data_IF_427636754418
#
_entry.id   IF_427636754418
#
_cell.length_a   1.000
_cell.length_b   1.000
_cell.length_c   1.000
_cell.angle_alpha   90.00
_cell.angle_beta   90.00
_cell.angle_gamma   90.00
#
_symmetry.space_group_name_H-M   'P 1'
#
loop_
_entity.id
_entity.type
_entity.pdbx_description
1 polymer ?
#
# COMPACT_ATOMS: atom_id res chain seq x y z
N UNK A 1 -17.16 10.80 -7.75
CA UNK A 1 -16.83 9.81 -6.97
C UNK A 1 -16.36 11.17 -5.11
N UNK A 2 -16.43 10.69 -3.97
CA UNK A 2 -16.81 11.25 -3.55
C UNK A 2 -15.08 10.94 -2.45
N UNK A 3 -14.12 11.62 -2.74
CA UNK A 3 -12.45 11.52 -2.04
C UNK A 3 -12.16 11.61 -0.95
N UNK A 4 -13.22 11.89 0.75
CA UNK A 4 -13.05 11.62 1.94
C UNK A 4 -13.62 10.11 2.18
N UNK A 5 -14.28 9.74 1.27
CA UNK A 5 -15.04 8.15 1.15
C UNK A 5 -13.92 7.24 0.93
N UNK A 6 -13.42 7.84 -0.44
CA UNK A 6 -12.40 6.68 -0.86
C UNK A 6 -10.94 7.10 0.17
N UNK A 7 -10.57 8.13 0.54
CA UNK A 7 -9.30 8.28 1.36
C UNK A 7 -9.70 7.39 3.02
N UNK A 8 -11.44 7.42 3.51
CA UNK A 8 -11.39 6.26 4.52
C UNK A 8 -11.27 4.69 4.27
N UNK A 9 -11.84 4.72 2.85
CA UNK A 9 -11.49 3.52 2.62
C UNK A 9 -9.50 2.68 2.61
N UNK A 10 -9.34 3.97 2.18
CA UNK A 10 -7.45 3.83 2.03
C UNK A 10 -7.17 3.45 3.13
N UNK A 11 -7.54 4.40 4.08
CA UNK A 11 -7.02 4.50 5.47
C UNK A 11 -7.40 3.40 6.44
N UNK A 12 -8.70 2.57 6.08
CA UNK A 12 -9.00 1.84 7.14
C UNK A 12 -8.30 0.37 6.78
N UNK A 13 -8.19 0.32 5.22
CA UNK A 13 -7.44 -1.11 5.16
C UNK A 13 -5.41 -1.15 5.34
N UNK A 14 -4.95 0.08 5.21
CA UNK A 14 -3.72 0.41 6.01
C UNK A 14 -3.93 0.21 7.43
N UNK A 15 -4.73 0.80 7.83
CA UNK A 15 -4.68 0.71 9.44
C UNK A 15 -5.04 -0.87 9.92
N UNK A 16 -5.61 -1.38 8.77
CA UNK A 16 -5.93 -3.07 9.55
C UNK A 16 -4.63 -3.82 9.15
N UNK A 17 -3.90 -3.42 8.32
CA UNK A 17 -2.20 -3.85 8.25
C UNK A 17 -1.48 -3.58 9.72
N UNK A 18 -1.63 -2.52 9.60
CA UNK A 18 -1.11 -2.42 11.09
C UNK A 18 -1.13 -2.78 12.13
N UNK A 19 -2.61 -3.25 12.62
CA UNK A 19 -3.08 -4.28 13.93
C UNK A 19 -2.26 -5.28 13.38
N UNK A 20 -2.29 -5.85 12.35
CA UNK A 20 -1.79 -7.50 11.78
C UNK A 20 -0.40 -6.94 12.16
N UNK A 21 0.35 -6.22 11.97
CA UNK A 21 1.73 -5.96 12.11
C UNK A 21 2.24 -6.60 13.73
N UNK A 22 1.31 -5.16 14.65
CA UNK A 22 1.04 -5.42 15.87
C UNK A 22 0.98 -6.35 16.77
N UNK A 23 0.00 -7.51 16.33
CA UNK A 23 -0.26 -9.05 16.50
C UNK A 23 1.38 -9.84 15.79
N UNK A 24 1.39 -10.10 14.74
CA UNK A 24 2.97 -10.62 14.62
C UNK A 24 4.28 -10.04 15.36
N UNK A 25 4.25 -8.96 15.66
CA UNK A 25 5.19 -8.20 16.10
C UNK A 25 6.91 -7.89 16.06
N UNK A 26 7.89 -7.41 15.87
CA UNK A 26 8.71 -7.21 15.32
C UNK A 26 9.43 -8.14 14.32
N UNK A 27 9.93 -9.48 14.67
CA UNK A 27 10.08 -10.91 14.13
C UNK A 27 9.15 -11.42 13.34
N UNK A 28 7.78 -10.77 13.33
CA UNK A 28 6.42 -12.07 12.88
C UNK A 28 6.52 -11.11 11.48
N UNK A 29 6.49 -9.27 11.65
CA UNK A 29 6.44 -8.76 10.35
C UNK A 29 7.25 -9.06 9.06
N UNK A 30 8.04 -9.54 9.67
CA UNK A 30 9.66 -9.91 8.54
C UNK A 30 9.74 -11.78 7.78
N UNK A 31 8.81 -12.37 8.77
CA UNK A 31 8.80 -13.69 8.21
C UNK A 31 7.97 -13.96 6.91
N UNK A 32 8.67 -14.94 6.48
CA UNK A 32 8.09 -15.50 4.90
C UNK A 32 7.11 -16.67 5.52
N UNK A 33 6.07 -17.15 5.14
CA UNK A 33 5.35 -18.59 5.02
C UNK A 33 6.33 -19.68 3.76
N UNK A 34 6.83 -20.83 3.85
CA UNK A 34 7.63 -21.48 3.35
C UNK A 34 6.74 -21.92 1.84
N UNK A 35 6.18 -21.19 1.36
CA UNK A 35 5.61 -21.03 -0.04
C UNK A 35 6.42 -20.65 -1.29
N UNK A 36 6.54 -20.77 -1.83
CA UNK A 36 7.30 -20.26 -3.07
C UNK A 36 6.72 -18.83 -3.23
N UNK A 37 7.17 -17.60 -3.77
CA UNK A 37 6.89 -16.35 -3.74
C UNK A 37 5.97 -15.92 -2.94
N UNK A 38 6.09 -16.13 -1.47
CA UNK A 38 5.51 -15.46 -0.44
C UNK A 38 6.18 -14.24 0.39
N UNK A 39 5.23 -13.16 -0.12
CA UNK A 39 5.64 -12.31 0.90
C UNK A 39 5.55 -11.62 2.11
N UNK A 40 6.37 -10.82 2.89
CA UNK A 40 6.31 -10.74 4.06
C UNK A 40 5.40 -9.42 4.66
N UNK A 41 4.90 -9.20 6.08
CA UNK A 41 4.16 -8.59 6.38
C UNK A 41 4.74 -7.07 5.73
N UNK A 42 5.79 -6.94 5.91
CA UNK A 42 6.76 -5.59 5.74
C UNK A 42 6.48 -5.34 4.19
N UNK A 43 7.02 -6.52 3.81
CA UNK A 43 6.86 -6.15 2.38
C UNK A 43 5.46 -5.34 1.77
N UNK A 44 4.28 -6.31 2.18
CA UNK A 44 2.91 -5.75 1.99
C UNK A 44 2.73 -4.43 1.95
N UNK A 45 3.23 -4.04 3.52
CA UNK A 45 2.56 -2.35 3.69
C UNK A 45 3.57 -1.85 3.34
N UNK A 46 4.81 -1.62 3.00
CA UNK A 46 5.21 -0.70 2.00
C UNK A 46 5.05 -0.64 0.63
N UNK A 47 4.77 -1.89 0.51
CA UNK A 47 4.11 -1.63 -1.30
C UNK A 47 2.85 -0.99 -1.04
N UNK A 48 1.86 -1.10 -0.15
CA UNK A 48 0.80 -0.59 -0.37
C UNK A 48 0.83 0.76 -0.19
N UNK A 49 1.91 1.34 0.57
CA UNK A 49 1.93 2.77 0.76
C UNK A 49 2.85 3.57 -0.49
N UNK A 50 3.64 2.53 -0.88
CA UNK A 50 4.55 3.10 -2.13
C UNK A 50 3.64 3.32 -3.25
N UNK A 51 2.45 2.41 -3.54
CA UNK A 51 1.42 2.33 -4.60
C UNK A 51 0.80 3.96 -4.20
N UNK A 52 0.10 4.11 -3.20
CA UNK A 52 -0.57 5.14 -2.77
C UNK A 52 0.09 6.09 -3.50
N UNK A 53 1.37 6.26 -2.49
CA UNK A 53 2.34 7.57 -2.94
C UNK A 53 2.78 8.02 -4.85
N UNK A 54 2.54 6.97 -5.18
CA UNK A 54 2.79 7.03 -6.74
C UNK A 54 1.91 7.65 -7.71
N UNK A 55 0.55 6.38 -7.42
CA UNK A 55 -0.38 6.77 -8.32
C UNK A 55 -1.43 7.83 -7.87
N UNK A 56 -1.33 8.16 -6.48
CA UNK A 56 -2.19 9.67 -6.39
C UNK A 56 -1.02 10.78 -6.40
N UNK A 57 0.21 9.85 -5.52
CA UNK A 57 1.13 11.50 -5.59
C UNK A 57 1.57 11.56 -6.51
N UNK A 58 1.97 11.06 -7.55
CA UNK A 58 3.04 11.45 -8.59
C UNK A 58 1.76 11.59 -9.80
N UNK A 59 1.03 10.42 -10.12
CA UNK A 59 0.15 10.86 -11.29
C UNK A 59 -0.75 11.61 -11.28
N UNK A 60 -1.62 11.74 -9.96
CA UNK A 60 -2.40 12.71 -10.03
C UNK A 60 -2.23 14.10 -9.07
N UNK A 61 -1.07 14.32 -7.91
CA UNK A 61 -0.92 15.15 -7.27
C UNK A 61 0.39 15.70 -7.94
N UNK A 62 0.99 15.11 -8.97
CA UNK A 62 2.15 15.58 -9.65
C UNK A 62 3.26 16.26 -9.39
N UNK A 63 3.37 15.13 -7.96
CA UNK A 63 5.04 15.06 -6.91
C UNK A 63 5.47 14.51 -7.53
N UNK A 64 6.71 14.92 -7.29
CA UNK A 64 7.90 13.91 -7.91
C UNK A 64 7.83 12.91 -6.46
N UNK A 65 8.19 11.66 -7.01
CA UNK A 65 7.66 10.29 -6.37
C UNK A 65 8.72 9.60 -7.10
N UNK A 66 9.65 8.88 -6.17
CA UNK A 66 10.66 8.22 -6.85
C UNK A 66 10.22 6.95 -6.60
N UNK A 67 10.32 5.63 -6.93
CA UNK A 67 9.59 4.15 -6.57
C UNK A 67 10.81 2.93 -7.25
N UNK A 68 11.02 2.65 -5.95
CA UNK A 68 11.79 1.25 -6.29
C UNK A 68 10.86 0.20 -5.89
N UNK A 69 10.34 -0.28 -6.55
CA UNK A 69 9.34 -1.85 -6.25
C UNK A 69 10.25 -3.29 -5.49
N UNK A 70 11.72 -3.07 -6.36
CA UNK A 70 12.18 -4.35 -5.66
C UNK A 70 12.91 -4.05 -4.73
N UNK A 71 13.13 -3.07 -4.12
CA UNK A 71 13.13 -2.53 -2.55
C UNK A 71 12.14 -2.54 -1.68
N UNK A 72 11.04 -1.95 -2.16
CA UNK A 72 9.91 -2.32 -1.18
C UNK A 72 9.54 -3.78 -0.45
N UNK A 73 9.97 -4.84 -1.18
CA UNK A 73 9.87 -6.13 -1.09
C UNK A 73 11.06 -6.99 -0.18
N UNK A 74 12.08 -6.61 -0.48
CA UNK A 74 13.44 -6.76 0.18
C UNK A 74 13.46 -5.85 1.36
N UNK A 75 12.47 -4.95 2.04
CA UNK A 75 12.99 -4.07 3.07
C UNK A 75 12.51 -4.78 4.23
N UNK A 76 13.18 -4.89 5.74
CA UNK A 76 13.22 -5.49 6.61
C UNK A 76 12.69 -3.80 7.39
N UNK A 77 11.23 -3.98 8.56
CA UNK A 77 11.46 -2.97 9.53
C UNK A 77 10.85 -3.51 10.77
N UNK A 78 10.81 -2.24 11.74
CA UNK A 78 10.18 -2.71 13.17
C UNK A 78 8.99 -2.66 12.89
N UNK A 79 7.26 -2.28 13.72
CA UNK A 79 5.92 -2.56 13.77
C UNK A 79 6.25 -0.49 14.06
N UNK A 80 6.59 0.30 14.34
CA UNK A 80 7.21 1.15 14.72
C UNK A 80 7.70 2.00 13.45
N UNK A 81 8.26 1.36 12.74
CA UNK A 81 9.02 1.79 11.49
C UNK A 81 7.32 2.35 10.54
N UNK A 82 6.61 0.84 10.23
CA UNK A 82 5.91 0.65 9.88
C UNK A 82 4.53 1.50 9.51
N UNK A 83 4.78 1.74 11.43
CA UNK A 83 3.22 3.06 11.66
C UNK A 83 3.53 4.29 11.79
N UNK A 84 5.04 4.55 11.61
CA UNK A 84 5.36 5.58 11.26
C UNK A 84 4.96 5.72 9.77
N UNK A 85 5.62 5.25 9.13
CA UNK A 85 5.52 4.89 7.27
C UNK A 85 4.07 5.37 6.88
N UNK A 86 2.92 4.67 7.57
CA UNK A 86 1.50 4.75 6.78
C UNK A 86 1.12 6.03 7.98
N UNK A 87 1.37 6.66 8.70
CA UNK A 87 1.27 7.61 9.36
C UNK A 87 1.23 8.59 8.05
N UNK A 88 3.11 8.76 7.80
CA UNK A 88 3.20 9.67 6.94
C UNK A 88 2.39 9.64 5.50
N UNK A 89 2.32 8.35 4.91
CA UNK A 89 2.10 8.13 3.64
C UNK A 89 0.29 8.75 3.90
N UNK A 90 -0.39 8.65 5.41
CA UNK A 90 -2.03 8.98 5.32
C UNK A 90 -2.04 10.35 5.14
N UNK A 91 -0.73 10.98 5.93
CA UNK A 91 -1.25 12.80 6.17
C UNK A 91 -0.45 13.07 4.60
N UNK A 92 0.10 12.82 4.17
CA UNK A 92 0.68 12.86 2.51
C UNK A 92 -0.84 12.56 1.35
N UNK A 93 -1.61 11.84 1.42
CA UNK A 93 -2.30 11.10 1.12
C UNK A 93 -3.51 12.30 0.92
N UNK A 94 -3.82 13.00 2.35
CA UNK A 94 -4.64 14.32 2.46
C UNK A 94 -3.98 15.30 1.84
N UNK A 95 -2.91 15.69 1.79
CA UNK A 95 -2.24 16.73 1.07
C UNK A 95 -2.51 16.39 -0.66
N UNK A 96 -2.20 15.68 -0.85
CA UNK A 96 -2.48 14.95 -2.49
C UNK A 96 -3.73 15.56 -2.85
N UNK A 97 -4.57 14.76 -2.02
CA UNK A 97 -5.95 14.84 -2.48
C UNK A 97 -6.71 16.08 -2.92
N UNK A 98 -6.26 16.95 -1.80
CA UNK A 98 -6.68 18.25 -1.61
C UNK A 98 -6.30 19.28 -2.58
N UNK A 99 -5.57 18.72 -3.79
CA UNK A 99 -4.96 19.08 -4.87
C UNK A 99 -5.64 18.43 -5.98
N UNK A 100 -6.17 17.42 -6.45
CA UNK A 100 -6.64 16.37 -7.41
C UNK A 100 -7.84 17.10 -7.78
N UNK A 101 -7.81 17.25 -9.38
CA UNK A 101 -8.80 17.45 -9.71
C UNK A 101 -9.82 16.27 -10.55
N UNK A 102 -10.60 15.33 -10.38
CA UNK A 102 -10.87 14.51 -11.52
C UNK A 102 -11.02 14.55 -12.94
N UNK A 103 -11.76 15.94 -13.06
CA UNK A 103 -11.23 16.03 -14.96
C UNK A 103 -10.01 16.20 -15.52
N UNK A 104 -9.26 16.14 -14.91
CA UNK A 104 -7.71 16.08 -15.52
C UNK A 104 -7.60 14.60 -15.77
N UNK A 105 -6.96 14.88 -16.81
CA UNK A 105 -6.13 13.58 -17.14
C UNK A 105 -4.73 13.12 -16.23
N UNK A 106 -4.66 11.89 -15.69
CA UNK A 106 -3.36 11.37 -14.79
C UNK A 106 -2.34 11.65 -15.55
N UNK A 107 -1.13 11.96 -15.25
CA UNK A 107 0.22 11.79 -15.68
C UNK A 107 0.43 10.17 -16.53
N UNK A 108 1.25 9.92 -17.20
CA UNK A 108 1.22 8.37 -17.78
C UNK A 108 2.24 7.83 -16.70
N UNK A 109 1.71 6.35 -16.25
CA UNK A 109 2.36 5.77 -15.34
C UNK A 109 3.16 4.99 -16.25
N UNK A 110 4.77 4.39 -15.67
CA UNK A 110 5.43 3.87 -16.35
C UNK A 110 5.06 2.71 -16.37
N UNK A 111 5.22 2.05 -17.43
CA UNK A 111 4.71 0.44 -17.88
C UNK A 111 5.85 -0.12 -17.09
N UNK A 112 6.75 -0.21 -16.42
CA UNK A 112 7.36 -1.27 -15.91
C UNK A 112 7.03 -1.09 -14.63
N UNK A 113 6.68 -0.59 -13.80
CA UNK A 113 5.97 -0.29 -12.57
C UNK A 113 4.80 -1.63 -12.52
N UNK A 114 4.52 -2.16 -13.29
CA UNK A 114 3.35 -3.38 -13.36
C UNK A 114 2.18 -2.46 -13.34
N UNK A 115 1.68 -1.46 -13.81
CA UNK A 115 0.06 -1.37 -13.73
C UNK A 115 -0.32 -1.09 -14.86
N UNK A 116 -2.33 -1.24 -14.83
CA UNK A 116 -3.09 -1.81 -15.41
C UNK A 116 -2.62 -1.25 -16.98
N UNK A 117 -2.76 -2.00 -18.15
CA UNK A 117 -2.30 -1.97 -19.65
C UNK A 117 -3.31 -1.28 -20.18
N UNK A 118 -3.83 -0.34 -19.69
CA UNK A 118 -4.92 0.55 -20.69
C UNK A 118 -4.63 1.93 -19.84
N UNK A 119 -4.56 3.49 -20.54
CA UNK A 119 -4.84 4.19 -20.15
C UNK A 119 -6.48 4.22 -19.28
N UNK A 120 -6.16 5.03 -17.81
CA UNK A 120 -7.15 5.88 -16.71
C UNK A 120 -7.74 7.18 -16.88
N UNK A 121 -8.43 7.31 -16.17
CA UNK A 121 -8.72 8.58 -15.78
C UNK A 121 -8.58 8.71 -14.62
N UNK A 122 -8.28 9.72 -13.96
CA UNK A 122 -8.48 10.72 -12.17
C UNK A 122 -9.16 9.51 -11.88
N UNK A 123 -10.20 9.34 -11.87
CA UNK A 123 -11.23 8.02 -10.79
C UNK A 123 -10.93 6.41 -11.06
N UNK A 124 -10.05 6.18 -12.08
CA UNK A 124 -10.12 4.99 -12.65
C UNK A 124 -8.42 4.75 -12.20
N UNK A 125 -7.89 5.86 -12.06
CA UNK A 125 -5.96 5.80 -10.78
C UNK A 125 -6.57 5.73 -9.24
N UNK A 126 -7.77 6.41 -8.91
CA UNK A 126 -8.10 5.57 -7.31
C UNK A 126 -8.72 4.66 -7.08
N UNK A 127 -9.32 4.08 -7.85
CA UNK A 127 -9.95 3.14 -7.83
C UNK A 127 -8.48 1.75 -7.75
N UNK A 128 -8.14 1.88 -8.95
CA UNK A 128 -6.85 0.79 -8.83
C UNK A 128 -6.18 1.16 -7.57
N UNK A 129 -5.87 2.39 -6.81
CA UNK A 129 -5.42 2.69 -5.21
C UNK A 129 -5.89 1.49 -4.60
N UNK A 130 -7.49 1.86 -4.59
CA UNK A 130 -8.09 1.05 -3.45
C UNK A 130 -8.15 -0.50 -3.50
N UNK A 131 -8.17 -0.81 -4.95
CA UNK A 131 -8.41 -2.11 -5.19
C UNK A 131 -6.65 -3.01 -5.15
N UNK A 132 -5.60 -2.41 -5.17
CA UNK A 132 -4.53 -2.98 -4.85
C UNK A 132 -4.46 -3.01 -3.18
N UNK A 133 -4.32 -1.70 -2.45
CA UNK A 133 -4.32 -2.13 -0.82
C UNK A 133 -5.48 -2.82 -0.30
N UNK A 134 -6.56 -2.77 -0.84
CA UNK A 134 -7.54 -3.92 -0.44
C UNK A 134 -7.26 -4.92 -0.81
N UNK A 135 -6.61 -5.61 -1.76
CA UNK A 135 -6.10 -6.94 -2.02
C UNK A 135 -5.37 -7.38 -1.32
N UNK A 136 -3.85 -6.27 -0.83
CA UNK A 136 -2.89 -6.91 -0.39
C UNK A 136 -3.03 -6.86 1.50
N UNK A 137 -4.20 -6.00 1.79
CA UNK A 137 -5.31 -5.98 3.14
C UNK A 137 -5.28 -7.91 3.17
N UNK A 138 -6.15 -7.98 2.20
CA UNK A 138 -6.32 -9.78 2.41
C UNK A 138 -5.68 -10.54 2.16
N UNK A 139 -4.59 -10.11 1.58
CA UNK A 139 -3.53 -11.07 1.53
C UNK A 139 -2.82 -11.20 3.15
N UNK A 140 -2.64 -10.16 3.19
CA UNK A 140 -1.93 -9.80 4.77
C UNK A 140 -2.40 -10.82 5.89
N UNK A 141 -3.73 -10.48 5.65
CA UNK A 141 -5.07 -11.45 6.72
C UNK A 141 -4.60 -13.22 6.42
N UNK A 142 -4.35 -13.42 5.57
CA UNK A 142 -3.73 -14.99 5.28
C UNK A 142 -2.38 -15.07 5.87
N UNK A 143 -1.96 -14.44 5.60
CA UNK A 143 -0.45 -14.50 5.11
C UNK A 143 -0.26 -14.83 7.34
N UNK A 144 -0.66 -13.64 8.26
CA UNK A 144 -0.76 -13.32 9.34
C UNK A 144 -1.61 -14.91 10.09
N UNK A 145 -2.90 -14.96 9.41
CA UNK A 145 -3.38 -16.38 9.93
C UNK A 145 -2.66 -18.02 10.36
N UNK A 146 -1.73 -17.69 8.51
CA UNK A 146 -0.67 -18.74 8.52
C UNK A 146 0.28 -19.22 9.49
N UNK A 147 0.90 -17.87 9.58
CA UNK A 147 2.07 -17.39 10.74
C UNK A 147 2.17 -17.49 12.19
N UNK A 148 0.46 -17.50 12.05
CA UNK A 148 0.43 -17.64 14.07
C UNK A 148 0.01 -19.23 14.18
N UNK A 149 -1.01 -19.97 12.83
CA UNK A 149 -0.68 -21.28 13.21
C UNK A 149 0.14 -22.05 13.11
N UNK A 150 1.78 -21.71 12.68
CA UNK A 150 2.81 -22.32 12.91
C UNK A 150 3.64 -21.54 14.00
N UNK A 151 3.52 -20.90 14.82
CA UNK A 151 3.71 -20.87 16.19
C UNK A 151 3.74 -21.67 17.18
N UNK A 152 4.38 -22.38 18.13
CA UNK A 152 4.03 -22.61 19.17
C UNK A 152 3.70 -21.97 20.40
N UNK A 153 2.89 -22.52 20.93
CA UNK A 153 2.49 -21.88 22.38
C UNK A 153 3.48 -21.56 23.34
#
# INVERSE_FOLDING_TARGET
MDLEEYQYFVARALRGMLAIAEELGDQGVNLRVPVPGANTATGLITHSAAVVDYWVGALLARRDVVRDRDAEFARRATVAELQSAVARCLDQLDKDLAVVNLQHRPRTADRALLGPQRSLTATGVLLHVLEEVAQHHGQLEVLRDTLMVTRPA
#
